data_IF_909874455337
#
_entry.id   IF_909874455337
#
_cell.length_a   1.000
_cell.length_b   1.000
_cell.length_c   1.000
_cell.angle_alpha   90.00
_cell.angle_beta   90.00
_cell.angle_gamma   90.00
#
_symmetry.space_group_name_H-M   'P 1'
#
loop_
_entity.id
_entity.type
_entity.pdbx_description
1 polymer ?
#
# COMPACT_ATOMS: atom_id res chain seq x y z
N UNK A 1 1.49 14.64 13.75
CA UNK A 1 1.81 14.25 12.27
C UNK A 1 2.28 13.01 12.16
N UNK A 2 1.09 11.99 11.79
CA UNK A 2 1.10 10.74 11.15
C UNK A 2 2.41 10.43 9.98
N UNK A 3 2.95 9.36 9.80
CA UNK A 3 3.93 9.28 8.90
C UNK A 3 2.71 7.85 8.68
N UNK A 4 2.63 8.38 7.19
CA UNK A 4 1.81 6.94 6.55
C UNK A 4 2.65 6.26 5.44
N UNK A 5 2.82 5.29 4.92
CA UNK A 5 3.31 4.47 3.80
C UNK A 5 1.78 4.00 2.84
N UNK A 6 1.72 4.42 1.78
CA UNK A 6 0.77 3.99 1.02
C UNK A 6 1.49 2.89 0.10
N UNK A 7 0.80 1.47 0.13
CA UNK A 7 1.62 0.53 -1.06
C UNK A 7 0.35 0.29 -1.80
N UNK A 8 1.01 0.55 -3.37
CA UNK A 8 -0.54 0.57 -4.29
C UNK A 8 0.38 -0.67 -5.17
N UNK A 9 -0.07 -1.52 -5.69
CA UNK A 9 0.24 -3.04 -6.21
C UNK A 9 -0.94 -3.48 -7.28
N UNK A 10 -0.14 -4.34 -7.90
CA UNK A 10 -0.67 -4.75 -9.90
C UNK A 10 -1.55 -6.61 -9.14
N UNK A 11 -0.84 -7.10 -7.91
CA UNK A 11 -1.36 -8.03 -7.49
C UNK A 11 -2.83 -8.45 -7.15
N UNK A 12 -3.36 -9.28 -7.05
CA UNK A 12 -4.98 -8.90 -6.98
C UNK A 12 -5.15 -9.42 -5.15
N UNK A 13 -6.57 -8.58 -4.90
CA UNK A 13 -6.67 -8.80 -3.18
C UNK A 13 -6.27 -9.97 -2.43
N UNK A 14 -7.04 -11.24 -2.70
CA UNK A 14 -6.99 -12.22 -2.39
C UNK A 14 -5.12 -12.64 -1.78
N UNK A 15 -4.62 -12.95 -3.45
CA UNK A 15 -3.01 -13.23 -3.11
C UNK A 15 -2.56 -12.43 -2.25
N UNK A 16 -2.99 -11.18 -2.76
CA UNK A 16 -2.13 -9.74 -1.30
C UNK A 16 -2.12 -9.81 -0.19
N UNK A 17 -3.62 -10.35 0.22
CA UNK A 17 -4.19 -11.00 1.97
C UNK A 17 -3.15 -11.91 2.28
N UNK A 18 -2.73 -12.83 1.32
CA UNK A 18 -1.57 -13.96 1.65
C UNK A 18 -0.42 -13.65 2.14
N UNK A 19 0.20 -12.73 0.86
CA UNK A 19 1.51 -12.51 1.05
C UNK A 19 1.37 -11.80 2.15
N UNK A 20 0.64 -10.47 2.89
CA UNK A 20 0.63 -9.94 3.57
C UNK A 20 0.17 -10.59 4.82
N UNK A 21 0.23 -11.47 4.92
CA UNK A 21 -0.10 -12.28 6.34
C UNK A 21 1.37 -12.90 6.46
N UNK A 22 1.69 -13.53 5.17
CA UNK A 22 3.16 -14.17 5.64
C UNK A 22 3.92 -13.18 6.26
N UNK A 23 4.19 -11.82 5.30
CA UNK A 23 4.75 -10.98 6.01
C UNK A 23 4.85 -10.62 7.07
N UNK A 24 3.54 -9.83 7.66
CA UNK A 24 2.65 -9.68 9.10
C UNK A 24 3.77 -10.90 10.02
N UNK A 25 3.65 -12.00 10.00
CA UNK A 25 4.04 -13.35 10.81
C UNK A 25 6.00 -13.74 10.46
N UNK A 26 6.37 -12.83 9.34
CA UNK A 26 7.83 -13.20 9.28
C UNK A 26 8.28 -11.76 10.11
N UNK A 27 7.82 -10.91 10.03
CA UNK A 27 8.30 -9.89 10.48
C UNK A 27 7.55 -8.92 11.97
N UNK A 28 7.01 -10.03 12.45
CA UNK A 28 5.70 -9.80 13.83
C UNK A 28 6.12 -8.78 14.98
N UNK A 29 7.60 -8.62 14.96
CA UNK A 29 8.04 -7.45 15.59
C UNK A 29 7.87 -6.14 15.11
N UNK A 30 7.77 -5.40 14.24
CA UNK A 30 7.70 -4.88 13.15
C UNK A 30 6.06 -3.94 13.47
N UNK A 31 5.02 -5.27 13.13
CA UNK A 31 3.81 -4.85 13.07
C UNK A 31 3.02 -5.18 13.80
N UNK A 32 3.66 -5.39 15.39
CA UNK A 32 2.94 -5.55 16.85
C UNK A 32 2.90 -4.71 17.40
N UNK A 33 3.66 -3.32 16.74
CA UNK A 33 4.12 -1.86 17.81
C UNK A 33 4.58 -0.92 16.82
N UNK A 34 5.61 -0.68 16.28
CA UNK A 34 6.60 0.44 15.82
C UNK A 34 6.06 0.98 14.24
N UNK A 35 5.01 -0.19 14.22
CA UNK A 35 4.45 -0.02 12.37
C UNK A 35 2.82 -0.80 12.62
N UNK A 36 1.63 -0.06 11.95
CA UNK A 36 0.35 -0.41 11.90
C UNK A 36 0.34 -1.10 10.75
N UNK A 37 0.01 -1.87 9.81
CA UNK A 37 -0.12 -2.96 8.79
C UNK A 37 -2.29 -2.53 8.64
N UNK A 38 -2.60 -1.99 7.55
CA UNK A 38 -3.85 -1.77 7.43
C UNK A 38 -4.70 -2.90 6.53
N UNK A 39 -5.31 -3.47 6.42
CA UNK A 39 -6.16 -4.34 5.86
C UNK A 39 -6.14 -3.69 4.18
N UNK A 40 -5.43 -5.28 3.37
CA UNK A 40 -5.80 -4.43 1.80
C UNK A 40 -7.21 -4.08 1.28
N UNK A 41 -7.46 -3.27 0.12
CA UNK A 41 -8.24 -3.15 -0.51
C UNK A 41 -8.30 -3.18 -1.78
N UNK A 42 -9.08 -3.32 -3.03
CA UNK A 42 -9.22 -3.61 -4.39
C UNK A 42 -9.36 -2.00 -4.77
N UNK A 43 -8.44 -1.92 -5.88
CA UNK A 43 -8.30 -0.60 -6.83
C UNK A 43 -9.27 -1.44 -7.95
N UNK A 44 -10.34 -0.60 -8.20
CA UNK A 44 -11.00 -0.84 -9.40
C UNK A 44 -11.01 0.17 -10.33
N UNK A 45 -10.82 -1.21 -11.44
CA UNK A 45 -10.81 -0.09 -13.14
C UNK A 45 -11.68 0.69 -13.40
N UNK A 46 -11.12 1.69 -14.24
CA UNK A 46 -11.89 2.64 -15.27
C UNK A 46 -13.62 1.91 -15.19
N UNK A 47 -13.55 1.02 -15.70
CA UNK A 47 -15.57 0.50 -15.83
C UNK A 47 -16.25 0.13 -15.05
N UNK A 48 -15.31 -0.18 -13.89
CA UNK A 48 -15.98 -0.74 -12.36
C UNK A 48 -16.33 0.65 -12.22
N UNK A 49 -15.38 1.72 -12.17
CA UNK A 49 -15.70 2.99 -11.47
C UNK A 49 -17.02 4.03 -11.93
N UNK A 50 -16.95 3.73 -13.17
CA UNK A 50 -18.17 4.03 -13.67
C UNK A 50 -19.65 3.64 -12.91
N UNK A 51 -19.36 2.49 -12.29
CA UNK A 51 -20.80 1.54 -12.20
C UNK A 51 -21.37 2.53 -10.31
N UNK A 52 -20.14 3.20 -9.87
CA UNK A 52 -20.19 4.32 -8.49
C UNK A 52 -21.42 5.01 -8.46
N UNK A 53 -22.17 5.03 -7.63
CA UNK A 53 -23.52 5.94 -7.74
C UNK A 53 -22.79 7.04 -6.80
N UNK A 54 -22.16 6.81 -5.97
CA UNK A 54 -21.29 7.95 -4.54
C UNK A 54 -20.36 8.58 -5.03
N UNK A 55 -20.91 9.83 -5.05
CA UNK A 55 -19.55 10.34 -5.76
C UNK A 55 -18.10 10.72 -4.64
N UNK A 56 -18.41 10.47 -3.77
CA UNK A 56 -17.33 11.20 -3.07
C UNK A 56 -16.74 9.69 -2.48
N UNK A 57 -17.22 8.17 -2.92
CA UNK A 57 -16.78 7.00 -2.77
C UNK A 57 -15.77 6.49 -4.38
N UNK A 58 -16.46 7.52 -5.48
CA UNK A 58 -16.08 7.02 -6.60
C UNK A 58 -14.87 8.19 -6.79
N UNK A 59 -14.66 9.08 -6.12
CA UNK A 59 -13.72 10.51 -6.23
C UNK A 59 -12.67 9.32 -5.64
N UNK A 60 -12.57 8.76 -4.28
CA UNK A 60 -11.85 8.14 -3.66
C UNK A 60 -11.20 7.23 -4.12
N UNK A 61 -11.53 6.30 -5.08
CA UNK A 61 -11.01 4.97 -5.64
C UNK A 61 -10.77 5.72 -6.92
N UNK A 62 -11.25 6.31 -7.61
CA UNK A 62 -10.52 6.93 -9.10
C UNK A 62 -8.90 7.45 -8.08
N UNK A 63 -8.77 8.22 -7.58
CA UNK A 63 -7.87 9.25 -6.94
C UNK A 63 -6.80 7.97 -6.74
N UNK A 64 -7.05 6.61 -5.81
CA UNK A 64 -6.19 5.70 -5.62
C UNK A 64 -5.61 5.11 -7.12
N UNK A 65 -6.47 4.79 -8.39
CA UNK A 65 -5.83 4.40 -9.54
C UNK A 65 -5.23 5.44 -9.88
N UNK A 66 -5.28 6.52 -10.06
CA UNK A 66 -4.62 7.90 -10.90
C UNK A 66 -3.22 8.09 -10.48
N UNK A 67 -3.12 7.58 -9.04
CA UNK A 67 -1.65 7.70 -7.91
C UNK A 67 -0.95 6.47 -8.53
N UNK A 68 -1.84 5.47 -8.35
CA UNK A 68 -0.52 4.27 -8.87
C UNK A 68 -0.44 4.35 -10.49
N UNK A 69 -0.83 4.93 -11.41
CA UNK A 69 -0.77 5.09 -12.48
C UNK A 69 -0.17 6.04 -12.82
N UNK A 70 0.23 7.44 -12.20
CA UNK A 70 1.35 8.17 -11.99
C UNK A 70 2.53 7.75 -11.80
N UNK A 71 2.60 6.89 -10.84
CA UNK A 71 3.61 6.58 -10.52
C UNK A 71 4.04 5.01 -11.40
N UNK A 72 3.56 5.12 -12.06
CA UNK A 72 4.28 3.96 -13.66
C UNK A 72 3.65 2.71 -12.84
N UNK A 73 2.46 2.00 -12.59
CA UNK A 73 2.10 0.88 -11.88
C UNK A 73 1.45 0.60 -13.16
N UNK A 74 1.80 -0.55 -13.49
CA UNK A 74 0.52 -1.06 -14.67
C UNK A 74 -0.30 -2.35 -14.24
N UNK A 75 -1.32 -2.01 -14.67
CA UNK A 75 -3.22 -2.54 -14.29
C UNK A 75 -2.75 -2.60 -12.33
N UNK A 76 -3.22 -1.38 -11.69
CA UNK A 76 -3.16 -1.51 -10.35
C UNK A 76 -4.58 -2.45 -9.77
N UNK A 77 -4.23 -3.14 -8.96
CA UNK A 77 -5.23 -3.86 -8.68
C UNK A 77 -5.66 -4.20 -7.00
N UNK A 78 -4.81 -3.21 -6.33
CA UNK A 78 -5.07 -3.55 -4.97
C UNK A 78 -3.83 -2.63 -4.41
N UNK A 79 -4.33 -1.74 -3.12
CA UNK A 79 -3.85 -1.58 -2.26
C UNK A 79 -3.24 -1.67 -0.45
N UNK A 80 -2.71 -0.90 -0.26
CA UNK A 80 -2.81 -1.14 1.72
C UNK A 80 -2.41 0.29 2.04
N UNK A 81 -2.23 0.30 3.49
CA UNK A 81 -1.75 1.22 4.14
C UNK A 81 -1.19 0.86 5.08
N UNK A 82 0.36 1.38 5.69
CA UNK A 82 0.82 0.99 7.11
C UNK A 82 1.00 2.65 7.76
N UNK A 83 1.15 2.75 8.87
CA UNK A 83 0.85 3.89 9.58
C UNK A 83 2.21 3.30 10.72
N UNK A 84 3.06 4.96 10.77
CA UNK A 84 4.25 4.74 11.89
C UNK A 84 3.62 5.20 12.98
N UNK A 85 3.68 4.03 14.17
CA UNK A 85 3.27 4.53 15.41
C UNK A 85 4.32 4.71 16.41
N UNK A 86 5.87 3.91 16.01
CA UNK A 86 6.73 4.96 16.90
C UNK A 86 7.77 5.23 15.72
N UNK A 87 7.98 6.72 16.24
CA UNK A 87 8.93 7.49 15.05
C UNK A 87 10.29 7.53 16.04
N UNK A 88 10.97 6.71 16.67
CA UNK A 88 12.23 6.55 16.97
C UNK A 88 12.73 5.43 16.47
N UNK A 89 11.72 4.76 15.18
CA UNK A 89 12.53 3.94 14.40
C UNK A 89 13.41 2.86 14.96
N UNK A 90 12.76 2.11 15.78
CA UNK A 90 13.73 0.98 16.90
C UNK A 90 14.62 -0.13 15.85
N UNK A 91 13.92 -0.20 14.75
CA UNK A 91 14.83 -1.10 13.62
C UNK A 91 14.72 -0.63 12.63
N UNK A 92 13.71 -0.61 11.94
CA UNK A 92 13.88 -0.40 10.33
C UNK A 92 13.18 1.25 10.31
N UNK A 93 13.48 2.30 9.59
CA UNK A 93 13.07 3.22 9.14
C UNK A 93 12.17 2.92 7.79
N UNK A 94 11.32 4.53 7.65
CA UNK A 94 10.57 4.19 6.55
C UNK A 94 11.21 4.04 5.20
N UNK A 95 12.13 4.44 4.89
CA UNK A 95 12.62 3.64 3.59
C UNK A 95 13.04 2.21 3.72
N UNK A 96 13.90 1.79 4.86
CA UNK A 96 13.84 0.48 4.97
C UNK A 96 12.67 -0.74 4.89
N UNK A 97 11.61 0.00 5.27
CA UNK A 97 9.91 -0.86 5.30
C UNK A 97 9.72 -0.51 3.65
N UNK A 98 9.52 0.39 2.71
CA UNK A 98 9.68 0.33 1.83
C UNK A 98 10.57 -0.77 0.45
N UNK A 99 11.43 -0.72 1.05
CA UNK A 99 12.70 -1.36 0.56
C UNK A 99 12.22 -3.57 0.77
N UNK A 100 11.64 -3.49 2.08
CA UNK A 100 11.04 -4.70 2.72
C UNK A 100 10.35 -4.87 1.91
N UNK A 101 9.34 -4.24 1.97
CA UNK A 101 7.91 -4.44 0.71
C UNK A 101 7.97 -4.63 -1.16
N UNK A 102 8.97 -3.51 -1.56
CA UNK A 102 9.72 -4.21 -2.85
C UNK A 102 10.29 -5.75 -2.95
N UNK A 103 10.61 -5.90 -2.04
CA UNK A 103 11.62 -7.46 -1.66
C UNK A 103 10.43 -8.52 -1.80
N UNK A 104 9.81 -8.54 -0.86
CA UNK A 104 8.43 -9.57 -0.74
C UNK A 104 7.90 -9.57 -1.86
N UNK A 105 6.78 -8.50 -2.11
CA UNK A 105 5.97 -8.59 -3.23
C UNK A 105 6.38 -8.22 -4.51
N UNK A 106 7.98 -8.36 -4.76
CA UNK A 106 8.43 -7.58 -6.02
C UNK A 106 8.12 -6.87 -6.55
N UNK A 107 9.37 -5.76 -6.90
CA UNK A 107 9.66 -4.43 -7.55
C UNK A 107 9.13 -3.95 -8.30
N UNK A 108 8.41 -4.39 -9.56
CA UNK A 108 7.79 -4.28 -10.37
C UNK A 108 6.24 -4.54 -10.59
N UNK A 109 5.66 -4.79 -9.16
CA UNK A 109 4.64 -5.46 -8.72
C UNK A 109 4.08 -3.79 -7.41
N UNK A 110 4.99 -3.61 -6.84
CA UNK A 110 4.46 -2.30 -6.13
C UNK A 110 5.51 -1.10 -6.25
N UNK A 111 4.13 0.00 -5.91
CA UNK A 111 4.60 1.43 -5.67
C UNK A 111 4.42 1.73 -4.55
N UNK A 112 5.08 2.42 -3.30
CA UNK A 112 5.53 2.61 -2.14
C UNK A 112 5.90 4.46 -1.90
N UNK A 113 4.47 4.78 -1.46
CA UNK A 113 5.06 6.33 -1.24
C UNK A 113 5.07 6.35 -0.03
N UNK A 114 6.05 7.58 0.71
CA UNK A 114 5.28 7.97 2.26
C UNK A 114 5.00 9.38 1.82
N UNK A 115 3.22 9.29 2.68
CA UNK A 115 2.84 10.47 2.98
C UNK A 115 2.73 11.14 1.07
N UNK A 116 2.27 10.38 0.76
CA UNK A 116 1.87 10.41 -0.90
C UNK A 116 3.00 11.34 -1.57
N UNK A 117 4.20 10.93 -1.05
CA UNK A 117 5.48 11.08 -1.91
C UNK A 117 6.34 10.30 -2.62
N UNK A 118 7.28 10.33 -3.42
CA UNK A 118 8.20 9.06 -3.65
C UNK A 118 9.41 8.92 -2.82
N UNK A 119 9.87 7.50 -2.65
CA UNK A 119 10.80 7.59 -1.56
C UNK A 119 12.31 7.24 -2.89
N UNK A 120 12.83 9.04 -2.86
CA UNK A 120 13.83 9.23 -3.48
C UNK A 120 15.10 9.01 -3.35
#
# INVERSE_FOLDING_TARGET
MSIDIACYTSINIDELKQRLDVVREKFIHLFDGPYLMFDPHTILSRQQLELIDDYVEKYNQETKLLIAEEFGLKEPKSYFLIAVNDKSFPELNTSEIADMFRQELGEGNIIVLLNGEDLI
#
